data_IF_139583540622
#
_entry.id   IF_139583540622
#
_cell.length_a   1.000
_cell.length_b   1.000
_cell.length_c   1.000
_cell.angle_alpha   90.00
_cell.angle_beta   90.00
_cell.angle_gamma   90.00
#
_symmetry.space_group_name_H-M   'P 1'
#
loop_
_entity.id
_entity.type
_entity.pdbx_description
1 polymer ?
#
# COMPACT_ATOMS: atom_id res chain seq x y z
N UNK A 1 26.17 -12.93 -7.98
CA UNK A 1 27.46 -11.97 -7.46
C UNK A 1 26.93 -11.67 -5.99
N UNK A 2 27.88 -12.41 -5.27
CA UNK A 2 27.59 -12.19 -3.53
C UNK A 2 26.04 -12.34 -3.10
N UNK A 3 26.37 -13.55 -2.19
CA UNK A 3 25.58 -13.31 -0.99
C UNK A 3 25.43 -12.07 -0.25
N UNK A 4 24.63 -11.17 -0.35
CA UNK A 4 24.27 -10.31 1.02
C UNK A 4 23.56 -11.22 2.02
N UNK A 5 23.70 -11.62 3.42
CA UNK A 5 22.94 -12.36 3.83
C UNK A 5 21.21 -11.23 4.09
N UNK A 6 20.45 -11.49 3.63
CA UNK A 6 19.32 -10.84 3.99
C UNK A 6 19.41 -11.00 5.38
N UNK A 7 19.40 -9.93 6.57
CA UNK A 7 18.97 -10.14 7.41
C UNK A 7 17.55 -9.91 7.76
N UNK A 8 16.92 -11.35 7.63
CA UNK A 8 15.20 -11.09 7.49
C UNK A 8 15.08 -9.81 8.95
N UNK A 9 14.59 -9.24 7.78
CA UNK A 9 13.84 -7.72 8.81
C UNK A 9 12.70 -8.46 9.70
N UNK A 10 12.46 -9.02 10.58
CA UNK A 10 11.15 -9.35 11.52
C UNK A 10 10.82 -7.96 11.79
N UNK A 11 9.46 -7.32 10.97
CA UNK A 11 9.16 -5.82 11.69
C UNK A 11 9.18 -6.28 12.73
N UNK A 12 9.29 -5.08 13.67
CA UNK A 12 9.41 -5.37 14.98
C UNK A 12 7.89 -4.78 14.85
N UNK A 13 6.62 -5.47 15.68
CA UNK A 13 5.29 -4.91 15.86
C UNK A 13 4.98 -3.68 17.02
N UNK A 14 5.33 -2.81 16.37
CA UNK A 14 5.03 -1.65 17.14
C UNK A 14 3.51 -1.15 16.97
N UNK A 15 2.70 -1.57 18.00
CA UNK A 15 1.65 -2.42 18.49
C UNK A 15 1.05 -1.13 19.64
N UNK A 16 1.20 0.16 19.69
CA UNK A 16 0.30 0.45 20.65
C UNK A 16 -1.40 0.15 20.54
N UNK A 17 -1.88 -0.09 20.98
CA UNK A 17 -3.73 -0.60 20.79
C UNK A 17 -4.63 0.11 21.99
N UNK A 18 -5.34 1.17 21.25
CA UNK A 18 -6.21 1.77 22.44
C UNK A 18 -7.50 1.20 22.07
N UNK A 19 -8.68 1.35 23.05
CA UNK A 19 -9.79 0.41 23.11
C UNK A 19 -10.83 1.42 23.23
N UNK A 20 -12.02 1.13 22.77
CA UNK A 20 -13.13 2.16 22.51
C UNK A 20 -14.45 1.53 22.79
N UNK A 21 -14.95 1.81 23.76
CA UNK A 21 -16.76 0.98 23.73
C UNK A 21 -17.26 0.86 24.82
N UNK A 22 -18.23 1.08 25.11
CA UNK A 22 -18.92 0.26 26.63
C UNK A 22 -18.77 -1.26 26.60
N UNK A 23 -17.96 -1.70 26.92
CA UNK A 23 -17.62 -3.16 27.31
C UNK A 23 -17.74 -3.16 29.22
N UNK A 24 -18.00 -4.86 29.27
CA UNK A 24 -17.17 -4.33 30.99
C UNK A 24 -15.85 -4.89 30.28
N UNK A 25 -15.20 -5.07 31.90
CA UNK A 25 -13.88 -5.25 31.48
C UNK A 25 -13.40 -6.41 31.87
N UNK A 26 -13.31 -7.11 31.05
CA UNK A 26 -13.23 -8.88 31.08
C UNK A 26 -11.74 -9.15 31.05
N UNK A 27 -11.07 -9.73 31.77
CA UNK A 27 -9.84 -10.46 31.95
C UNK A 27 -10.08 -12.03 31.13
N UNK A 28 -9.20 -11.60 29.85
CA UNK A 28 -9.39 -12.62 29.44
C UNK A 28 -8.36 -13.89 29.69
N UNK A 29 -8.79 -15.39 29.98
CA UNK A 29 -7.83 -16.52 30.04
C UNK A 29 -7.50 -16.96 28.60
N UNK A 30 -6.29 -16.34 28.24
CA UNK A 30 -5.53 -16.69 27.11
C UNK A 30 -4.32 -18.01 26.88
N UNK A 31 -4.66 -18.68 28.08
CA UNK A 31 -4.05 -19.52 27.75
C UNK A 31 -4.48 -20.88 27.48
N UNK A 32 -5.91 -20.94 27.81
CA UNK A 32 -6.91 -21.80 27.20
C UNK A 32 -6.58 -22.34 25.47
N UNK A 33 -6.74 -23.17 25.35
CA UNK A 33 -6.49 -24.40 23.76
C UNK A 33 -7.79 -23.27 23.13
N UNK A 34 -7.71 -22.62 21.83
CA UNK A 34 -8.39 -22.55 20.71
C UNK A 34 -8.48 -23.24 19.73
N UNK A 35 -7.61 -24.17 19.28
CA UNK A 35 -7.59 -25.07 18.19
C UNK A 35 -5.91 -26.27 18.97
N UNK A 36 -5.85 -27.77 18.21
CA UNK A 36 -5.07 -28.30 18.20
C UNK A 36 -4.97 -28.94 16.92
N UNK A 37 -3.32 -28.51 16.71
CA UNK A 37 -3.07 -29.59 15.42
C UNK A 37 -2.51 -31.07 15.61
N UNK A 38 -2.69 -32.23 14.93
CA UNK A 38 -2.68 -33.81 15.20
C UNK A 38 -2.76 -34.06 16.44
N UNK A 39 -3.99 -33.41 17.23
CA UNK A 39 -4.12 -33.71 18.72
C UNK A 39 -2.89 -33.71 19.53
N UNK A 40 -1.96 -33.29 19.54
CA UNK A 40 -0.62 -33.01 20.39
C UNK A 40 -0.25 -31.53 20.64
N UNK A 41 -0.74 -30.93 19.33
CA UNK A 41 0.03 -29.53 19.44
C UNK A 41 -0.98 -28.22 19.77
N UNK A 42 -1.32 -27.24 20.62
CA UNK A 42 -1.97 -26.64 21.08
C UNK A 42 -1.62 -25.33 20.54
N UNK A 43 -2.64 -24.64 19.81
CA UNK A 43 -3.14 -23.56 19.89
C UNK A 43 -3.41 -22.38 20.84
N UNK A 44 -3.38 -21.36 21.77
CA UNK A 44 -3.56 -20.95 22.35
C UNK A 44 -4.24 -19.65 22.48
N UNK A 45 -5.76 -19.46 22.47
CA UNK A 45 -6.89 -18.64 22.40
C UNK A 45 -5.98 -16.91 22.72
N UNK A 46 -4.73 -16.60 23.57
CA UNK A 46 -3.77 -15.02 23.57
C UNK A 46 -3.45 -14.62 22.36
N UNK A 47 -2.39 -16.07 21.59
CA UNK A 47 -1.84 -15.93 20.72
C UNK A 47 -2.90 -15.49 19.23
N UNK A 48 -4.04 -16.45 18.86
CA UNK A 48 -5.04 -16.11 18.43
C UNK A 48 -6.10 -14.71 18.04
N UNK A 49 -5.83 -14.28 19.11
CA UNK A 49 -7.07 -12.68 19.86
C UNK A 49 -6.07 -11.84 19.37
N UNK A 50 -4.52 -11.54 19.70
CA UNK A 50 -3.48 -11.17 19.54
C UNK A 50 -3.11 -10.41 17.70
N UNK A 51 -3.29 -11.33 17.35
CA UNK A 51 -3.56 -11.00 15.56
C UNK A 51 -4.92 -10.50 14.72
N UNK A 52 -6.23 -11.48 16.22
CA UNK A 52 -6.96 -10.97 15.59
C UNK A 52 -7.82 -9.49 16.00
N UNK A 53 -7.42 -9.05 16.87
CA UNK A 53 -7.38 -7.59 16.93
C UNK A 53 -6.68 -6.52 16.73
N UNK A 54 -4.82 -6.92 16.54
CA UNK A 54 -4.55 -6.28 15.10
C UNK A 54 -4.90 -6.17 14.26
N UNK A 55 -5.73 -6.64 13.69
CA UNK A 55 -6.31 -7.07 12.04
C UNK A 55 -7.56 -6.14 11.93
N UNK A 56 -8.06 -6.50 13.19
CA UNK A 56 -9.32 -5.49 13.28
C UNK A 56 -8.99 -3.95 13.56
N UNK A 57 -7.96 -3.27 14.85
CA UNK A 57 -7.03 -2.41 14.91
C UNK A 57 -6.82 -1.77 13.61
N UNK A 58 -6.23 -2.26 12.64
CA UNK A 58 -5.64 -1.43 11.60
C UNK A 58 -6.98 -1.42 10.85
N UNK A 59 -7.93 -2.41 10.25
CA UNK A 59 -9.28 -2.39 9.65
C UNK A 59 -10.21 -0.71 10.15
N UNK A 60 -9.89 -0.27 11.69
CA UNK A 60 -10.61 0.40 12.46
C UNK A 60 -10.33 1.80 11.99
N UNK A 61 -8.53 1.75 11.79
CA UNK A 61 -7.91 2.80 11.77
C UNK A 61 -7.70 3.24 10.41
N UNK A 62 -7.73 2.45 9.48
CA UNK A 62 -7.37 2.68 8.10
C UNK A 62 -8.32 3.06 7.32
N UNK A 63 -10.07 2.34 7.54
CA UNK A 63 -10.98 2.00 7.09
C UNK A 63 -12.52 2.78 7.19
N UNK A 64 -11.99 2.62 8.70
CA UNK A 64 -13.28 3.51 9.56
C UNK A 64 -13.97 4.43 8.98
N UNK A 65 -13.32 5.59 8.70
CA UNK A 65 -13.53 7.32 7.68
C UNK A 65 -14.33 6.49 6.75
N UNK A 66 -13.51 5.55 5.99
CA UNK A 66 -14.15 5.70 4.33
C UNK A 66 -15.53 4.93 4.24
N UNK A 67 -15.69 3.89 5.03
CA UNK A 67 -17.11 3.51 5.45
C UNK A 67 -18.08 4.31 6.30
N UNK A 68 -17.50 5.15 6.97
CA UNK A 68 -18.57 6.07 7.12
C UNK A 68 -19.16 6.14 8.95
N UNK A 69 -18.62 4.78 9.34
CA UNK A 69 -18.71 4.17 10.42
C UNK A 69 -18.11 3.49 11.25
N UNK A 70 -18.30 3.16 12.73
CA UNK A 70 -17.20 2.67 13.43
C UNK A 70 -17.77 1.09 13.85
N UNK A 71 -16.28 0.04 14.41
CA UNK A 71 -16.65 -1.10 14.67
C UNK A 71 -17.36 -2.33 13.49
N UNK A 72 -16.93 -2.00 12.40
CA UNK A 72 -16.65 -2.64 11.25
C UNK A 72 -16.44 -4.07 11.85
N UNK A 73 -16.15 -4.63 12.89
CA UNK A 73 -16.31 -6.11 13.32
C UNK A 73 -17.58 -6.21 13.47
N UNK A 74 -18.13 -5.75 14.01
CA UNK A 74 -19.83 -6.00 14.96
C UNK A 74 -20.42 -5.53 13.37
N UNK A 75 -20.37 -5.19 12.13
CA UNK A 75 -21.24 -5.23 11.31
C UNK A 75 -21.40 -6.26 10.69
N UNK A 76 -22.54 -6.26 9.55
CA UNK A 76 -22.83 -7.53 8.41
C UNK A 76 -22.78 -6.67 7.50
N UNK A 77 -21.86 -7.06 7.13
CA UNK A 77 -21.18 -5.55 5.38
C UNK A 77 -21.54 -6.06 4.29
N UNK A 78 -22.09 -7.55 4.12
CA UNK A 78 -22.37 -8.23 2.98
C UNK A 78 -23.88 -7.98 3.07
N UNK A 79 -24.76 -7.75 3.80
CA UNK A 79 -26.41 -8.59 4.16
C UNK A 79 -26.79 -10.02 4.51
N UNK A 80 -25.64 -10.80 4.64
CA UNK A 80 -25.56 -12.08 4.51
C UNK A 80 -26.16 -12.76 6.08
N UNK A 81 -26.35 -11.68 6.77
CA UNK A 81 -27.15 -12.09 8.36
C UNK A 81 -25.46 -12.51 9.36
N UNK A 82 -23.91 -12.65 9.05
CA UNK A 82 -23.26 -12.61 9.71
C UNK A 82 -21.91 -11.63 9.76
N UNK A 83 -21.73 -11.10 10.85
CA UNK A 83 -21.34 -10.41 10.66
C UNK A 83 -19.39 -10.60 10.69
N UNK A 84 -18.58 -9.50 10.14
CA UNK A 84 -17.38 -9.44 9.50
C UNK A 84 -16.67 -10.42 10.36
N UNK A 85 -16.64 -9.82 11.81
CA UNK A 85 -15.72 -10.08 12.76
C UNK A 85 -16.05 -11.93 12.56
N UNK A 86 -17.15 -12.67 12.58
CA UNK A 86 -17.38 -14.06 12.69
C UNK A 86 -16.18 -14.46 11.65
N UNK A 87 -16.50 -13.98 9.98
CA UNK A 87 -15.65 -14.10 8.60
C UNK A 87 -14.11 -14.09 9.01
N UNK A 88 -14.15 -12.41 9.56
CA UNK A 88 -12.43 -12.41 10.04
C UNK A 88 -11.49 -13.62 11.03
N UNK A 89 -12.46 -14.29 11.97
CA UNK A 89 -12.11 -15.08 12.59
C UNK A 89 -12.64 -16.68 12.16
N UNK A 90 -12.82 -16.95 10.53
CA UNK A 90 -12.86 -18.12 10.04
C UNK A 90 -11.51 -18.19 9.30
N UNK A 91 -11.56 -17.02 8.50
CA UNK A 91 -10.37 -16.71 7.90
C UNK A 91 -9.05 -16.74 8.81
N UNK A 92 -8.74 -16.14 9.47
CA UNK A 92 -7.57 -16.24 10.47
C UNK A 92 -7.81 -17.63 11.17
N UNK A 93 -8.54 -18.71 11.61
CA UNK A 93 -8.39 -19.95 12.18
C UNK A 93 -7.76 -20.82 10.89
N UNK A 94 -8.03 -20.32 9.59
CA UNK A 94 -7.29 -21.19 8.37
C UNK A 94 -5.86 -20.26 8.10
N UNK A 95 -5.46 -19.13 8.80
CA UNK A 95 -4.19 -18.77 8.70
C UNK A 95 -3.48 -19.14 9.34
N UNK A 96 -3.84 -19.41 10.91
CA UNK A 96 -3.03 -20.37 12.01
C UNK A 96 -3.11 -21.55 11.67
N UNK A 97 -4.43 -22.43 11.43
CA UNK A 97 -3.78 -23.83 10.43
C UNK A 97 -2.73 -23.90 9.81
N UNK A 98 -2.46 -22.91 8.64
CA UNK A 98 -1.58 -22.88 7.91
C UNK A 98 0.00 -22.77 8.78
N UNK A 99 -0.16 -21.50 9.41
CA UNK A 99 1.30 -21.50 10.52
C UNK A 99 1.64 -22.55 10.85
N UNK A 100 0.89 -23.15 11.56
CA UNK A 100 1.35 -24.37 12.50
C UNK A 100 1.96 -25.58 11.61
N UNK A 101 1.29 -25.69 10.88
CA UNK A 101 2.05 -26.66 10.00
C UNK A 101 2.70 -26.83 9.30
N UNK A 102 2.99 -25.70 8.72
CA UNK A 102 4.42 -24.91 8.05
C UNK A 102 5.13 -25.02 9.44
N UNK A 103 5.20 -24.82 10.29
CA UNK A 103 5.87 -25.21 11.54
C UNK A 103 6.46 -26.45 11.53
N UNK A 104 5.41 -27.49 11.82
CA UNK A 104 5.52 -28.82 12.06
C UNK A 104 6.60 -29.32 10.81
N UNK A 105 6.35 -28.94 9.81
CA UNK A 105 6.68 -29.57 8.41
C UNK A 105 8.09 -28.99 8.45
N UNK A 106 8.27 -27.38 8.93
CA UNK A 106 10.01 -26.94 8.62
C UNK A 106 11.21 -28.07 8.90
N UNK A 107 11.23 -29.00 9.62
CA UNK A 107 12.05 -29.62 9.93
C UNK A 107 12.64 -30.50 8.34
N UNK A 108 11.62 -30.73 8.13
CA UNK A 108 11.79 -31.20 6.59
C UNK A 108 12.15 -30.59 5.08
N UNK A 109 12.32 -29.69 5.17
CA UNK A 109 12.98 -28.19 4.29
C UNK A 109 14.08 -27.97 4.85
N UNK A 110 14.81 -27.70 6.33
CA UNK A 110 15.95 -27.40 6.53
C UNK A 110 15.52 -25.79 7.29
N UNK A 111 14.33 -25.62 7.68
CA UNK A 111 14.47 -24.67 8.22
C UNK A 111 13.93 -24.27 9.82
N UNK A 112 14.44 -23.56 10.32
CA UNK A 112 15.17 -23.50 11.30
C UNK A 112 15.15 -21.65 11.59
N UNK A 113 14.79 -21.42 13.34
CA UNK A 113 15.51 -20.02 13.37
C UNK A 113 16.65 -19.69 14.33
N UNK A 114 17.31 -19.07 13.65
CA UNK A 114 18.84 -18.87 14.22
C UNK A 114 18.41 -18.48 15.86
N UNK A 115 19.64 -18.01 16.46
CA UNK A 115 19.56 -17.80 17.76
C UNK A 115 19.54 -16.27 18.08
N UNK A 116 19.73 -15.65 17.01
CA UNK A 116 19.56 -13.81 16.68
C UNK A 116 18.14 -13.98 16.40
N UNK A 117 17.63 -14.39 15.31
CA UNK A 117 15.86 -14.42 15.05
C UNK A 117 15.13 -14.70 16.13
N UNK A 118 15.63 -15.85 17.19
CA UNK A 118 14.65 -15.44 18.43
C UNK A 118 15.32 -14.44 19.68
N UNK A 119 16.05 -13.79 19.92
CA UNK A 119 16.26 -13.10 20.77
C UNK A 119 15.43 -12.18 20.30
N UNK A 120 16.01 -11.57 19.04
CA UNK A 120 14.57 -10.53 18.16
C UNK A 120 13.41 -10.80 18.63
N UNK A 121 12.98 -11.95 18.60
CA UNK A 121 11.16 -12.52 18.81
C UNK A 121 11.43 -11.92 20.07
N UNK A 122 11.59 -12.24 21.06
CA UNK A 122 11.93 -11.85 22.28
C UNK A 122 11.82 -10.59 22.78
N UNK A 123 13.20 -10.09 22.50
CA UNK A 123 12.98 -8.45 22.40
C UNK A 123 11.96 -7.62 21.86
N UNK A 124 11.24 -8.38 20.77
CA UNK A 124 9.78 -7.63 20.13
C UNK A 124 9.09 -8.02 20.87
N UNK A 125 9.10 -9.22 21.57
CA UNK A 125 7.51 -9.32 22.63
C UNK A 125 7.49 -9.03 23.99
N UNK A 126 9.03 -8.33 24.37
CA UNK A 126 9.01 -7.19 25.20
C UNK A 126 8.50 -6.16 25.44
N UNK A 127 8.97 -5.38 24.55
CA UNK A 127 8.50 -4.59 23.93
C UNK A 127 6.98 -4.45 23.64
N UNK A 128 6.36 -5.18 23.07
CA UNK A 128 4.73 -5.20 23.01
C UNK A 128 4.33 -4.63 23.94
N UNK A 129 4.73 -5.69 25.15
CA UNK A 129 3.93 -6.05 26.64
C UNK A 129 4.16 -4.47 27.53
N UNK A 130 5.35 -3.77 27.29
CA UNK A 130 5.74 -2.43 27.58
C UNK A 130 5.08 -1.39 27.33
N UNK A 131 5.28 -1.41 25.41
CA UNK A 131 4.01 -0.38 25.32
C UNK A 131 2.62 -0.17 25.08
N UNK A 132 2.04 -1.75 25.45
CA UNK A 132 0.66 -1.54 25.92
C UNK A 132 0.14 -1.88 27.60
N UNK A 133 -0.97 -0.99 27.67
CA UNK A 133 -1.34 -0.95 29.01
C UNK A 133 -1.99 -2.40 29.61
N UNK A 134 -1.92 -2.65 31.03
CA UNK A 134 -2.78 -3.64 31.27
C UNK A 134 -4.25 -3.71 31.10
N UNK A 135 -4.50 -2.80 30.79
CA UNK A 135 -6.16 -2.93 30.26
C UNK A 135 -5.96 -3.75 28.91
N UNK A 136 -5.50 -3.22 27.84
CA UNK A 136 -5.04 -4.21 26.55
C UNK A 136 -4.75 -5.20 26.44
N UNK A 137 -3.28 -5.83 27.78
CA UNK A 137 -3.00 -6.81 27.77
C UNK A 137 -3.74 -7.77 28.37
N UNK A 138 -5.07 -7.31 29.23
CA UNK A 138 -6.00 -8.24 29.81
C UNK A 138 -6.82 -8.50 28.94
N UNK A 139 -7.24 -7.78 28.00
CA UNK A 139 -8.17 -8.04 27.27
C UNK A 139 -8.25 -8.70 26.21
N UNK A 140 -6.64 -8.61 25.25
CA UNK A 140 -5.93 -9.35 24.71
C UNK A 140 -5.79 -11.14 24.98
N UNK A 141 -5.48 -10.84 26.92
CA UNK A 141 -4.93 -12.39 27.09
C UNK A 141 -3.78 -12.58 26.94
N UNK A 142 -2.90 -11.92 26.70
CA UNK A 142 -1.46 -12.04 26.18
C UNK A 142 -0.62 -11.77 27.40
N UNK A 143 0.71 -12.73 26.96
CA UNK A 143 1.92 -12.65 28.33
C UNK A 143 3.13 -12.63 26.93
N UNK A 144 4.00 -12.82 27.74
CA UNK A 144 5.23 -12.53 26.67
C UNK A 144 5.54 -14.06 25.57
N UNK A 145 4.62 -15.26 26.10
CA UNK A 145 4.98 -16.38 25.15
C UNK A 145 3.58 -16.35 24.47
N UNK A 146 2.64 -15.71 24.45
CA UNK A 146 1.66 -15.37 23.46
C UNK A 146 2.33 -14.33 22.11
N UNK A 147 3.23 -13.86 22.56
CA UNK A 147 3.36 -12.92 21.81
C UNK A 147 4.81 -13.45 20.93
N UNK A 148 5.81 -14.12 21.42
CA UNK A 148 6.65 -14.98 21.12
C UNK A 148 6.03 -15.81 19.89
N UNK A 149 5.49 -16.52 20.36
CA UNK A 149 4.90 -17.67 19.61
C UNK A 149 4.18 -17.57 18.78
N UNK A 150 3.33 -16.33 18.39
CA UNK A 150 3.00 -15.89 17.35
C UNK A 150 4.23 -14.97 16.16
N UNK A 151 5.04 -14.63 16.60
CA UNK A 151 6.29 -13.94 16.34
C UNK A 151 7.11 -15.24 15.50
N UNK A 152 6.84 -16.19 16.29
CA UNK A 152 7.90 -17.04 15.81
C UNK A 152 7.15 -18.20 15.02
N UNK A 153 5.61 -17.87 14.64
CA UNK A 153 5.22 -18.72 13.63
C UNK A 153 5.02 -17.58 12.08
N UNK A 154 5.21 -16.30 12.40
CA UNK A 154 5.19 -15.69 11.42
C UNK A 154 6.63 -15.76 10.47
N UNK A 155 8.26 -15.89 11.48
CA UNK A 155 9.02 -15.67 11.25
C UNK A 155 9.41 -17.28 10.08
N UNK A 156 8.30 -18.50 10.99
CA UNK A 156 8.64 -19.68 10.10
C UNK A 156 7.97 -19.77 8.53
N UNK A 157 7.01 -19.08 8.87
CA UNK A 157 6.14 -19.09 7.41
C UNK A 157 6.98 -18.34 6.83
N UNK A 158 7.61 -17.09 6.62
CA UNK A 158 8.40 -16.48 5.73
C UNK A 158 9.94 -17.07 5.27
N UNK A 159 10.33 -17.68 6.39
CA UNK A 159 11.21 -18.87 5.68
C UNK A 159 10.41 -19.65 5.09
N UNK A 160 10.09 -20.52 5.61
CA UNK A 160 9.01 -21.72 4.48
C UNK A 160 8.93 -20.93 3.51
N UNK A 161 8.30 -20.06 3.01
CA UNK A 161 8.05 -19.41 1.63
C UNK A 161 9.40 -19.56 1.14
N UNK A 162 10.57 -18.82 1.06
CA UNK A 162 11.91 -18.75 0.59
C UNK A 162 11.95 -20.30 0.40
N UNK A 163 11.49 -21.57 0.82
CA UNK A 163 12.04 -22.59 0.66
C UNK A 163 11.44 -23.61 0.16
N UNK A 164 9.77 -23.37 -0.08
CA UNK A 164 9.08 -23.75 -0.46
C UNK A 164 9.01 -23.35 -2.46
N UNK A 165 9.23 -21.82 -2.65
CA UNK A 165 9.61 -21.57 -3.66
C UNK A 165 10.60 -21.19 -4.64
N UNK A 166 11.66 -22.06 -3.44
CA UNK A 166 13.44 -22.04 -4.33
C UNK A 166 13.30 -22.48 -6.04
N UNK A 167 12.72 -23.63 -6.19
CA UNK A 167 12.64 -24.15 -7.36
C UNK A 167 11.65 -23.53 -8.68
N UNK A 168 11.22 -22.30 -8.07
CA UNK A 168 10.28 -21.28 -9.07
C UNK A 168 11.07 -21.19 -10.34
N UNK A 169 10.05 -21.23 -11.38
CA UNK A 169 10.91 -20.77 -12.77
C UNK A 169 11.11 -19.18 -12.96
N UNK A 170 12.28 -18.55 -12.72
CA UNK A 170 12.58 -17.81 -12.91
C UNK A 170 13.08 -17.19 -14.17
N UNK A 171 12.87 -17.81 -15.71
CA UNK A 171 13.08 -17.48 -16.82
C UNK A 171 11.81 -16.59 -17.36
N UNK A 172 11.62 -15.52 -17.66
CA UNK A 172 10.33 -14.57 -18.35
C UNK A 172 11.31 -13.93 -19.55
N UNK A 173 10.80 -14.32 -20.61
CA UNK A 173 11.24 -13.46 -21.86
C UNK A 173 10.16 -12.15 -22.04
N UNK A 174 10.54 -11.40 -22.60
CA UNK A 174 10.72 -9.73 -23.13
C UNK A 174 9.15 -10.66 -23.84
N UNK A 175 9.00 -11.10 -24.30
CA UNK A 175 7.54 -11.14 -25.02
C UNK A 175 6.47 -11.51 -24.43
N UNK A 176 6.46 -12.41 -23.27
CA UNK A 176 5.59 -12.68 -21.88
C UNK A 176 5.45 -11.25 -21.49
N UNK A 177 6.35 -10.45 -20.97
CA UNK A 177 6.40 -9.18 -20.17
C UNK A 177 6.21 -8.09 -20.89
N UNK A 178 6.02 -7.85 -21.84
CA UNK A 178 6.16 -6.76 -22.53
C UNK A 178 4.88 -5.83 -22.37
N UNK A 179 5.56 -4.45 -22.06
CA UNK A 179 4.96 -3.81 -21.37
C UNK A 179 4.93 -2.68 -22.52
N UNK A 180 3.94 -1.40 -22.95
CA UNK A 180 3.89 -0.50 -23.93
C UNK A 180 3.09 0.80 -23.28
N UNK A 181 3.43 1.93 -23.38
CA UNK A 181 3.50 2.89 -22.54
C UNK A 181 2.14 3.66 -23.67
N UNK A 182 1.11 4.59 -22.78
CA UNK A 182 0.85 5.43 -23.49
C UNK A 182 0.67 6.41 -22.96
N UNK A 183 0.38 7.78 -23.17
CA UNK A 183 -0.01 8.98 -22.81
C UNK A 183 -1.45 9.43 -23.28
N UNK A 184 -2.85 9.63 -22.31
CA UNK A 184 -4.12 9.69 -22.61
C UNK A 184 -4.59 11.03 -22.30
N UNK A 185 -5.55 11.87 -22.57
CA UNK A 185 -6.86 12.38 -22.19
C UNK A 185 -7.81 11.99 -22.48
N UNK A 186 -9.05 12.05 -21.44
CA UNK A 186 -9.91 11.48 -21.18
C UNK A 186 -11.28 12.57 -21.01
N UNK A 187 -12.45 12.41 -21.63
CA UNK A 187 -13.61 13.24 -21.43
C UNK A 187 -14.58 12.54 -21.41
N UNK A 188 -15.20 12.22 -20.20
CA UNK A 188 -16.82 11.88 -19.73
C UNK A 188 -17.64 12.26 -20.49
N UNK A 189 -18.55 10.83 -20.83
CA UNK A 189 -19.94 11.09 -22.19
C UNK A 189 -21.32 11.32 -20.76
N UNK A 190 -20.82 11.19 -19.41
CA UNK A 190 -21.60 11.44 -18.41
C UNK A 190 -22.18 12.98 -18.52
N UNK A 191 -23.09 13.32 -18.60
CA UNK A 191 -23.89 14.90 -18.08
C UNK A 191 -23.14 15.09 -16.55
N UNK A 192 -22.73 16.33 -16.50
CA UNK A 192 -22.20 17.18 -15.07
C UNK A 192 -23.65 17.48 -14.49
N UNK A 193 -25.03 17.98 -15.10
CA UNK A 193 -25.94 18.60 -14.27
C UNK A 193 -27.01 17.21 -13.97
N UNK A 194 -28.18 18.04 -13.33
CA UNK A 194 -28.58 17.24 -12.39
C UNK A 194 -30.21 17.57 -12.53
N UNK A 195 -31.41 16.28 -12.86
CA UNK A 195 -32.57 17.31 -12.66
C UNK A 195 -32.92 17.69 -10.89
N UNK A 196 -34.25 18.31 -11.48
CA UNK A 196 -34.96 18.18 -9.99
C UNK A 196 -35.17 17.14 -8.89
N UNK A 197 -35.10 15.56 -9.34
CA UNK A 197 -34.65 14.73 -8.49
C UNK A 197 -33.75 14.13 -8.10
N UNK A 198 -32.32 14.94 -8.62
CA UNK A 198 -30.88 14.77 -8.42
C UNK A 198 -30.43 13.59 -8.93
N UNK A 199 -31.26 13.18 -10.61
CA UNK A 199 -30.80 12.45 -11.74
C UNK A 199 -30.24 13.31 -12.63
N UNK A 200 -28.82 12.87 -12.98
CA UNK A 200 -27.46 12.72 -13.39
C UNK A 200 -28.59 12.86 -15.42
N UNK A 201 -28.53 14.47 -15.86
CA UNK A 201 -28.72 14.84 -16.97
C UNK A 201 -27.83 14.20 -17.90
N UNK A 202 -28.63 13.35 -18.75
CA UNK A 202 -27.64 12.65 -20.20
C UNK A 202 -27.29 14.05 -21.14
N UNK A 203 -25.95 13.57 -21.78
CA UNK A 203 -25.56 14.81 -22.91
C UNK A 203 -26.16 13.95 -24.00
N UNK A 204 -26.33 15.63 -25.09
CA UNK A 204 -27.19 15.35 -26.22
C UNK A 204 -26.45 14.82 -27.17
N UNK A 205 -26.92 14.70 -28.16
CA UNK A 205 -26.03 14.00 -29.42
C UNK A 205 -25.14 15.13 -29.75
N UNK A 206 -25.39 16.65 -29.49
CA UNK A 206 -25.23 17.36 -30.13
C UNK A 206 -23.37 18.18 -29.23
N UNK A 207 -23.97 17.94 -28.01
CA UNK A 207 -23.01 18.05 -26.62
C UNK A 207 -22.22 17.02 -27.03
N UNK A 208 -21.94 15.43 -26.88
CA UNK A 208 -21.36 14.49 -27.66
C UNK A 208 -19.74 14.58 -28.75
N UNK A 209 -20.72 14.80 -29.98
CA UNK A 209 -19.88 15.53 -31.09
C UNK A 209 -18.89 16.78 -31.07
N UNK A 210 -19.80 17.93 -30.04
CA UNK A 210 -18.67 18.85 -29.63
C UNK A 210 -17.57 18.47 -28.80
N UNK A 211 -17.96 17.32 -28.42
CA UNK A 211 -16.51 16.80 -27.48
C UNK A 211 -15.49 16.13 -28.26
N UNK A 212 -15.88 15.68 -29.27
CA UNK A 212 -15.35 14.80 -30.26
C UNK A 212 -14.69 15.44 -31.46
N UNK A 213 -15.17 16.58 -31.56
CA UNK A 213 -14.41 17.51 -32.29
C UNK A 213 -13.46 18.20 -32.31
N UNK A 214 -13.73 19.00 -30.08
CA UNK A 214 -12.72 19.66 -29.60
C UNK A 214 -11.51 18.60 -29.32
N UNK A 215 -12.00 17.11 -28.84
CA UNK A 215 -10.57 16.59 -28.77
C UNK A 215 -9.76 15.73 -30.09
N UNK A 216 -10.59 16.03 -31.18
CA UNK A 216 -9.87 15.95 -32.75
C UNK A 216 -8.64 16.95 -32.49
N UNK A 217 -9.40 17.96 -32.16
CA UNK A 217 -8.45 19.21 -32.73
C UNK A 217 -7.33 18.67 -31.43
N UNK A 218 -7.23 18.84 -30.32
CA UNK A 218 -6.20 18.31 -29.50
C UNK A 218 -5.63 17.43 -29.60
N UNK A 219 -5.81 16.17 -30.95
CA UNK A 219 -5.23 15.46 -31.08
C UNK A 219 -4.36 15.53 -32.37
N UNK A 220 -4.78 16.60 -33.26
CA UNK A 220 -4.29 17.07 -34.47
C UNK A 220 -3.20 18.05 -34.40
N UNK A 221 -3.70 18.36 -33.07
CA UNK A 221 -2.71 19.40 -31.99
C UNK A 221 -0.98 19.05 -31.76
N UNK A 222 -1.64 17.73 -31.16
CA UNK A 222 -0.69 16.39 -30.61
C UNK A 222 0.04 15.97 -31.85
N UNK A 223 -0.34 15.19 -32.62
CA UNK A 223 0.08 15.05 -34.13
C UNK A 223 1.47 16.18 -34.95
N UNK A 224 0.62 17.38 -35.00
CA UNK A 224 1.85 18.11 -35.36
C UNK A 224 3.24 18.55 -34.29
N UNK A 225 2.75 18.45 -32.70
CA UNK A 225 3.86 18.88 -32.46
C UNK A 225 4.51 17.70 -31.54
N UNK A 226 4.22 16.62 -31.76
CA UNK A 226 4.66 15.25 -31.61
C UNK A 226 4.34 15.20 -29.60
N UNK A 227 3.51 15.80 -29.21
CA UNK A 227 3.27 15.97 -27.49
C UNK A 227 1.73 16.04 -27.05
N UNK A 228 1.23 15.49 -26.89
CA UNK A 228 -0.22 15.42 -25.80
C UNK A 228 -0.61 16.02 -25.05
N UNK A 229 0.31 16.06 -24.17
CA UNK A 229 0.50 16.89 -23.06
C UNK A 229 0.59 18.79 -23.26
N UNK A 230 1.54 18.99 -24.47
CA UNK A 230 1.70 20.08 -24.60
C UNK A 230 0.43 20.80 -25.70
N UNK A 231 -0.21 19.86 -26.28
CA UNK A 231 -1.44 20.00 -27.18
C UNK A 231 -2.98 20.11 -25.62
N UNK A 232 -2.52 19.74 -25.25
CA UNK A 232 -3.82 19.84 -24.00
C UNK A 232 -4.02 21.04 -23.04
N UNK A 233 -2.16 21.35 -22.92
CA UNK A 233 -2.13 22.84 -22.52
C UNK A 233 -2.53 23.70 -22.88
N UNK A 234 -2.41 23.76 -23.83
CA UNK A 234 -2.71 24.89 -25.46
C UNK A 234 -4.57 24.81 -25.11
N UNK A 235 -4.51 24.03 -24.99
CA UNK A 235 -6.13 23.66 -25.02
C UNK A 235 -6.93 24.52 -23.78
N UNK A 236 -6.08 23.86 -22.96
CA UNK A 236 -6.90 24.62 -21.24
C UNK A 236 -6.37 25.75 -21.22
N UNK A 237 -5.44 26.89 -21.79
CA UNK A 237 -5.65 28.43 -21.88
C UNK A 237 -6.83 29.06 -22.23
N UNK A 238 -8.27 28.01 -22.62
CA UNK A 238 -8.92 28.50 -23.32
C UNK A 238 -10.02 28.06 -22.62
N UNK A 239 -9.85 27.36 -21.34
CA UNK A 239 -10.80 26.53 -20.80
C UNK A 239 -10.80 27.27 -19.33
N UNK A 240 -12.15 27.27 -18.42
CA UNK A 240 -12.18 27.78 -17.47
C UNK A 240 -11.63 26.83 -16.36
N UNK A 241 -11.03 27.18 -15.20
CA UNK A 241 -9.94 26.62 -14.39
C UNK A 241 -10.32 25.32 -13.64
N UNK A 242 -11.83 25.15 -13.17
CA UNK A 242 -12.39 23.90 -12.77
C UNK A 242 -12.81 23.24 -13.62
N UNK A 243 -12.51 23.19 -15.46
CA UNK A 243 -12.63 21.86 -16.45
C UNK A 243 -11.74 22.04 -17.13
N UNK A 244 -10.63 21.75 -16.69
CA UNK A 244 -8.97 21.91 -17.30
C UNK A 244 -9.04 20.20 -17.31
N UNK A 245 -8.66 19.68 -18.63
CA UNK A 245 -8.19 18.25 -19.30
C UNK A 245 -6.81 18.09 -18.27
N UNK A 246 -6.35 16.97 -18.33
CA UNK A 246 -5.40 16.12 -17.99
C UNK A 246 -5.19 14.95 -18.76
N UNK A 247 -3.60 15.16 -19.13
CA UNK A 247 -3.21 14.09 -19.63
C UNK A 247 -2.61 12.58 -18.54
N UNK A 248 -3.32 11.24 -18.64
CA UNK A 248 -2.50 10.83 -17.61
C UNK A 248 -1.63 9.14 -18.61
N UNK A 249 -0.49 8.92 -17.88
CA UNK A 249 0.07 7.72 -18.61
C UNK A 249 -0.43 6.98 -17.80
N UNK A 250 -0.08 5.26 -18.36
CA UNK A 250 -0.26 4.03 -18.12
C UNK A 250 0.01 3.24 -18.97
N UNK A 251 0.59 2.26 -18.61
CA UNK A 251 1.46 1.05 -19.11
C UNK A 251 0.57 0.17 -19.31
N UNK A 252 0.57 -0.80 -19.70
CA UNK A 252 -0.29 -2.14 -20.07
C UNK A 252 0.62 -3.19 -20.91
N UNK A 253 0.50 -4.58 -20.97
CA UNK A 253 0.80 -5.27 -21.76
C UNK A 253 -0.39 -6.10 -22.32
N UNK A 254 0.02 -6.97 -22.50
CA UNK A 254 -1.11 -8.84 -23.41
C UNK A 254 -2.44 -8.32 -22.58
N UNK A 255 -1.88 -9.36 -21.71
CA UNK A 255 -3.04 -9.62 -20.44
C UNK A 255 -3.71 -8.63 -19.28
N UNK A 256 -3.41 -7.48 -19.39
CA UNK A 256 -4.07 -6.03 -18.97
C UNK A 256 -5.49 -6.69 -19.12
N UNK A 257 -6.16 -5.70 -18.01
CA UNK A 257 -7.73 -5.09 -18.22
C UNK A 257 -7.47 -3.97 -18.16
N UNK A 258 -7.05 -3.32 -18.00
CA UNK A 258 -6.87 -2.09 -18.01
C UNK A 258 -5.57 -1.26 -18.84
N UNK A 259 -5.71 -0.36 -20.08
CA UNK A 259 -7.37 0.12 -20.14
C UNK A 259 -8.16 -0.55 -20.95
N UNK A 260 -9.32 -0.25 -20.82
CA UNK A 260 -10.15 -0.95 -21.48
C UNK A 260 -10.02 -1.22 -22.95
N UNK A 261 -10.53 -2.63 -23.45
CA UNK A 261 -10.28 -3.13 -24.86
C UNK A 261 -10.27 -2.36 -26.12
N UNK A 262 -10.97 -1.24 -26.16
CA UNK A 262 -11.20 -0.25 -27.36
C UNK A 262 -9.81 0.73 -26.97
N UNK A 263 -9.61 1.09 -25.92
CA UNK A 263 -8.34 2.01 -26.01
C UNK A 263 -7.02 1.23 -26.54
N UNK A 264 -6.88 0.37 -25.59
CA UNK A 264 -5.85 -0.70 -25.94
C UNK A 264 -5.92 -0.84 -27.06
N UNK A 265 -6.85 -1.71 -27.87
CA UNK A 265 -6.77 -1.94 -29.89
C UNK A 265 -6.41 -0.55 -30.31
N UNK A 266 -6.82 0.71 -30.37
CA UNK A 266 -6.53 1.67 -30.89
C UNK A 266 -5.08 2.29 -30.28
N UNK A 267 -4.38 1.87 -29.31
CA UNK A 267 -3.22 2.11 -29.08
C UNK A 267 -2.27 1.23 -29.71
N UNK A 268 -2.71 -0.34 -29.67
CA UNK A 268 -1.55 -1.15 -30.75
C UNK A 268 -1.85 -0.98 -31.90
N UNK A 269 -2.44 -0.02 -33.01
CA UNK A 269 -2.46 0.14 -33.96
C UNK A 269 -1.51 1.48 -33.77
N UNK A 270 -0.64 1.81 -32.84
CA UNK A 270 0.25 2.97 -32.98
C UNK A 270 1.88 2.87 -33.25
N UNK A 271 2.55 3.65 -33.78
CA UNK A 271 3.76 3.10 -33.60
C UNK A 271 4.31 4.91 -32.51
N UNK A 272 5.10 4.30 -32.13
CA UNK A 272 6.00 4.98 -31.27
C UNK A 272 5.91 7.24 -31.97
N UNK A 273 5.31 7.72 -30.80
CA UNK A 273 4.79 8.92 -30.84
C UNK A 273 3.62 9.19 -31.59
N UNK A 274 3.08 8.36 -32.30
CA UNK A 274 1.55 8.42 -33.06
C UNK A 274 0.75 8.82 -32.10
N UNK A 275 -0.53 9.55 -32.67
CA UNK A 275 -2.03 9.51 -31.92
C UNK A 275 -2.81 8.67 -32.69
N UNK A 276 -3.68 8.33 -32.12
CA UNK A 276 -4.75 8.02 -32.24
C UNK A 276 -6.03 9.01 -32.92
N UNK A 277 -7.03 8.25 -33.55
CA UNK A 277 -8.02 9.33 -34.22
C UNK A 277 -9.04 9.31 -32.46
N UNK A 278 -10.10 9.53 -32.12
CA UNK A 278 -10.56 9.71 -31.12
C UNK A 278 -11.48 8.67 -30.69
N UNK A 279 -11.16 7.84 -29.46
CA UNK A 279 -11.76 6.56 -29.07
C UNK A 279 -12.94 7.11 -28.54
N UNK A 280 -13.85 6.03 -29.20
CA UNK A 280 -15.47 5.86 -27.96
C UNK A 280 -15.71 5.09 -27.46
N UNK A 281 -16.23 4.93 -25.52
CA UNK A 281 -16.31 3.63 -25.11
C UNK A 281 -17.45 3.89 -23.93
N UNK A 282 -17.88 3.15 -23.42
CA UNK A 282 -19.05 3.56 -22.75
C UNK A 282 -18.72 4.42 -21.49
N UNK A 283 -18.11 4.78 -21.27
CA UNK A 283 -17.75 5.67 -20.09
C UNK A 283 -17.64 7.25 -20.48
N UNK A 284 -16.75 7.56 -22.20
CA UNK A 284 -16.33 9.17 -22.49
C UNK A 284 -15.73 8.56 -23.29
N UNK A 285 -14.79 9.57 -23.75
CA UNK A 285 -13.57 9.78 -24.97
C UNK A 285 -12.34 9.93 -24.68
N UNK A 286 -11.72 9.30 -25.58
CA UNK A 286 -10.22 9.15 -24.96
C UNK A 286 -9.54 9.42 -26.28
N UNK A 287 -8.83 10.29 -26.29
CA UNK A 287 -7.38 10.43 -27.10
C UNK A 287 -6.10 10.06 -26.87
N UNK A 288 -5.45 9.33 -27.27
CA UNK A 288 -4.47 8.30 -27.02
C UNK A 288 -3.34 8.76 -27.97
N UNK A 289 -2.05 8.89 -26.94
CA UNK A 289 -0.50 9.10 -27.65
C UNK A 289 0.31 7.70 -27.50
N UNK A 290 0.65 6.88 -28.29
CA UNK A 290 1.85 6.34 -27.71
C UNK A 290 3.16 6.92 -27.95
N UNK A 291 3.55 6.63 -26.41
CA UNK A 291 4.69 7.00 -25.90
C UNK A 291 5.84 5.65 -26.18
N UNK A 292 5.40 4.75 -25.84
CA UNK A 292 6.19 3.44 -26.31
C UNK A 292 5.85 2.34 -26.42
N UNK A 293 6.02 1.81 -27.60
CA UNK A 293 5.54 0.37 -27.93
C UNK A 293 6.73 -0.89 -27.49
N UNK A 294 7.52 -0.24 -26.75
CA UNK A 294 8.06 -1.47 -25.83
C UNK A 294 9.07 -0.53 -24.76
N UNK A 295 7.93 -0.79 -23.16
CA UNK A 295 8.84 0.15 -22.36
C UNK A 295 9.92 -0.73 -21.27
N UNK A 296 10.82 -0.51 -21.38
CA UNK A 296 11.71 -1.53 -21.40
C UNK A 296 11.75 -1.38 -19.29
N UNK A 297 11.20 -0.21 -18.75
CA UNK A 297 11.46 -0.11 -17.44
C UNK A 297 10.33 -0.50 -17.03
N UNK A 298 9.03 -0.63 -17.62
CA UNK A 298 7.93 -1.29 -16.83
C UNK A 298 7.90 -2.78 -17.41
N UNK A 299 8.47 -3.40 -18.39
CA UNK A 299 8.70 -4.70 -18.96
C UNK A 299 9.67 -5.17 -17.88
N UNK A 300 10.79 -4.61 -17.50
CA UNK A 300 11.34 -5.10 -16.23
C UNK A 300 10.28 -5.30 -14.75
N UNK A 301 10.06 -4.25 -14.75
CA UNK A 301 8.88 -4.62 -13.59
C UNK A 301 7.58 -6.11 -13.53
N UNK A 302 7.39 -5.81 -15.20
CA UNK A 302 6.43 -7.05 -14.95
C UNK A 302 7.11 -8.56 -15.07
N UNK A 303 8.61 -8.46 -14.80
CA UNK A 303 9.39 -9.66 -15.05
C UNK A 303 9.24 -10.25 -13.81
N UNK A 304 9.58 -9.28 -12.68
CA UNK A 304 9.75 -9.35 -11.01
C UNK A 304 8.39 -9.68 -10.55
N UNK A 305 7.08 -9.18 -11.29
CA UNK A 305 5.38 -9.68 -10.85
C UNK A 305 5.58 -11.10 -11.44
N UNK A 306 5.87 -11.47 -12.59
CA UNK A 306 5.39 -12.64 -13.20
C UNK A 306 6.29 -13.81 -12.26
N UNK A 307 7.10 -13.24 -11.97
CA UNK A 307 8.42 -14.15 -10.98
C UNK A 307 7.95 -14.33 -9.61
N UNK A 308 7.50 -13.20 -8.92
CA UNK A 308 6.31 -13.46 -8.14
C UNK A 308 5.30 -13.86 -7.95
N UNK A 309 4.18 -13.57 -8.96
CA UNK A 309 3.13 -14.57 -9.11
C UNK A 309 3.42 -16.09 -9.28
N UNK A 310 4.42 -16.36 -10.05
CA UNK A 310 4.61 -18.29 -10.00
C UNK A 310 5.07 -18.60 -8.63
N UNK A 311 5.94 -17.59 -7.80
CA UNK A 311 6.62 -18.02 -6.42
C UNK A 311 5.10 -18.37 -5.05
N UNK A 312 4.01 -16.86 -5.56
CA UNK A 312 2.84 -17.34 -4.93
C UNK A 312 1.99 -18.29 -4.90
N UNK A 313 1.53 -18.56 -6.27
CA UNK A 313 1.18 -19.69 -6.70
C UNK A 313 1.82 -21.00 -6.79
N UNK A 314 3.07 -21.48 -6.53
CA UNK A 314 3.58 -22.23 -6.23
C UNK A 314 3.53 -22.45 -4.49
N UNK A 315 4.06 -21.13 -3.84
CA UNK A 315 3.70 -21.30 -2.59
C UNK A 315 2.27 -21.76 -1.78
N UNK A 316 1.54 -21.05 -2.57
CA UNK A 316 -0.10 -21.83 -2.04
C UNK A 316 -0.42 -23.28 -2.39
N UNK A 317 0.06 -23.55 -3.69
CA UNK A 317 0.16 -25.02 -4.11
C UNK A 317 0.90 -25.66 -2.99
N UNK A 318 1.67 -25.87 -2.35
CA UNK A 318 2.80 -26.54 -1.58
C UNK A 318 2.14 -26.52 -0.36
N UNK A 319 1.63 -25.41 0.51
CA UNK A 319 0.98 -25.47 1.61
C UNK A 319 -0.11 -25.62 1.67
N UNK A 320 -1.44 -25.62 0.88
CA UNK A 320 -2.62 -26.76 0.44
C UNK A 320 -2.25 -28.33 0.50
N UNK A 321 -1.37 -28.73 -0.10
CA UNK A 321 -0.75 -29.90 -0.25
C UNK A 321 -0.12 -30.52 0.99
N UNK A 322 0.20 -29.51 2.22
CA UNK A 322 0.96 -29.48 3.27
C UNK A 322 -0.36 -29.85 4.64
N UNK A 323 -1.24 -28.68 4.03
CA UNK A 323 -2.38 -28.28 5.00
C UNK A 323 -3.09 -29.93 5.05
N UNK A 324 -3.19 -30.48 4.12
CA UNK A 324 -4.54 -31.90 3.88
C UNK A 324 -3.65 -32.88 4.42
N UNK A 325 -2.49 -32.85 4.77
CA UNK A 325 -2.10 -33.76 5.27
C UNK A 325 -2.00 -33.87 7.24
N UNK A 326 -2.68 -32.95 7.32
CA UNK A 326 -2.68 -32.60 8.69
C UNK A 326 -4.05 -32.25 9.30
N UNK A 327 -4.34 -32.63 10.49
CA UNK A 327 -5.99 -31.97 11.69
C UNK A 327 -5.60 -30.67 12.40
N UNK A 328 -6.50 -30.05 12.20
CA UNK A 328 -6.92 -29.10 13.08
C UNK A 328 -7.97 -28.50 13.30
N UNK A 329 -8.17 -28.70 14.73
CA UNK A 329 -9.38 -29.09 15.29
C UNK A 329 -9.98 -27.59 15.94
N UNK A 330 -10.63 -26.89 16.56
CA UNK A 330 -10.84 -25.84 16.74
C UNK A 330 -11.79 -26.00 17.96
N UNK A 331 -11.71 -25.31 19.01
CA UNK A 331 -12.52 -25.23 20.36
C UNK A 331 -13.30 -24.30 20.42
N UNK A 332 -14.49 -24.56 19.72
CA UNK A 332 -15.76 -23.13 19.98
C UNK A 332 -16.21 -22.35 21.07
N UNK A 333 -16.11 -23.39 22.01
CA UNK A 333 -16.43 -22.36 23.25
C UNK A 333 -14.93 -21.54 23.73
N UNK A 334 -14.00 -21.89 23.53
CA UNK A 334 -13.09 -21.16 23.57
C UNK A 334 -13.22 -19.59 22.53
N UNK A 335 -13.28 -19.58 21.13
CA UNK A 335 -13.43 -18.72 20.53
C UNK A 335 -14.49 -18.02 20.12
N UNK A 336 -15.73 -18.49 21.57
CA UNK A 336 -16.71 -17.88 21.54
C UNK A 336 -16.51 -16.58 22.69
N UNK A 337 -15.76 -16.74 22.95
CA UNK A 337 -15.68 -15.96 23.84
C UNK A 337 -14.90 -14.50 23.32
N UNK A 338 -14.60 -14.43 21.92
CA UNK A 338 -14.18 -13.27 20.85
C UNK A 338 -14.92 -13.21 21.02
N UNK A 339 -15.73 -12.07 21.41
CA UNK A 339 -17.11 -10.87 20.93
C UNK A 339 -16.23 -9.58 20.13
N UNK A 340 -16.77 -8.73 19.39
CA UNK A 340 -16.64 -7.87 18.67
C UNK A 340 -17.48 -6.47 19.93
N UNK A 341 -17.64 -6.63 21.01
CA UNK A 341 -18.01 -5.38 21.62
C UNK A 341 -17.39 -4.08 22.05
N UNK A 342 -16.24 -4.36 21.63
CA UNK A 342 -15.55 -3.33 21.89
C UNK A 342 -14.63 -2.98 20.66
N UNK A 343 -13.95 -1.33 20.38
CA UNK A 343 -13.69 -1.61 19.40
C UNK A 343 -12.20 -1.09 19.69
N UNK A 344 -10.85 -1.32 18.44
CA UNK A 344 -9.50 -1.62 18.96
C UNK A 344 -9.14 -0.53 17.76
N UNK A 345 -7.87 -0.14 17.73
CA UNK A 345 -7.65 1.05 17.22
C UNK A 345 -6.07 0.71 16.90
N UNK A 346 -5.25 1.24 15.97
CA UNK A 346 -3.81 1.61 16.10
C UNK A 346 -3.43 3.26 16.92
N UNK A 347 -2.78 3.13 17.50
CA UNK A 347 -2.17 4.10 17.95
C UNK A 347 -1.21 4.95 17.06
N UNK A 348 -1.09 5.78 16.17
CA UNK A 348 -0.83 6.08 15.30
C UNK A 348 -0.34 7.68 15.84
N UNK A 349 -0.13 7.75 17.47
CA UNK A 349 0.77 8.72 17.50
C UNK A 349 1.85 8.18 18.60
N UNK A 350 2.31 6.96 18.68
CA UNK A 350 3.25 6.42 19.02
C UNK A 350 4.47 6.42 18.49
N UNK A 351 4.37 6.41 16.80
CA UNK A 351 5.48 5.86 16.02
C UNK A 351 6.43 7.25 15.89
N UNK A 352 6.70 8.19 16.38
CA UNK A 352 7.40 9.53 16.50
C UNK A 352 8.74 9.25 16.80
N UNK A 353 9.58 8.10 17.50
CA UNK A 353 10.49 7.54 17.59
C UNK A 353 10.88 6.37 17.11
N UNK A 354 11.75 6.67 16.11
CA UNK A 354 12.12 5.12 15.23
C UNK A 354 13.29 5.95 14.53
N UNK A 355 14.54 6.43 14.94
CA UNK A 355 15.55 6.84 14.36
C UNK A 355 15.52 5.89 13.54
N UNK A 356 15.87 5.78 12.05
CA UNK A 356 16.05 5.22 10.96
C UNK A 356 16.51 6.22 9.67
N UNK A 357 17.67 7.01 10.27
CA UNK A 357 18.39 7.50 9.18
C UNK A 357 19.39 6.28 8.04
N UNK A 358 18.60 6.03 7.22
CA UNK A 358 19.31 5.69 5.83
C UNK A 358 18.91 6.99 4.81
N UNK A 359 20.16 7.61 4.84
CA UNK A 359 20.29 8.03 3.52
C UNK A 359 19.91 7.18 2.34
N UNK A 360 19.17 7.04 1.46
CA UNK A 360 19.30 6.19 0.46
C UNK A 360 20.09 7.62 -0.67
N UNK A 361 21.45 8.19 -0.82
CA UNK A 361 22.54 8.66 -2.16
C UNK A 361 22.30 8.04 -2.98
N UNK A 362 21.16 8.21 -4.02
CA UNK A 362 21.57 7.77 -5.27
C UNK A 362 22.41 8.78 -6.04
N UNK A 363 23.51 7.97 -5.80
CA UNK A 363 24.26 8.27 -6.32
C UNK A 363 24.31 8.54 -8.09
N UNK A 364 24.04 9.68 -8.76
CA UNK A 364 23.99 9.73 -10.24
C UNK A 364 25.14 10.14 -10.38
N UNK A 365 26.89 9.30 -10.81
CA UNK A 365 27.43 9.75 -11.66
C UNK A 365 27.56 10.22 -12.92
N UNK A 366 27.72 11.13 -13.41
CA UNK A 366 27.99 11.24 -15.23
C UNK A 366 28.87 12.44 -15.45
N UNK A 367 29.97 12.20 -15.67
CA UNK A 367 31.40 13.06 -15.82
C UNK A 367 30.65 14.00 -17.11
N UNK A 368 31.46 15.30 -17.22
CA UNK A 368 32.45 15.27 -17.81
C UNK A 368 33.15 16.97 -17.74
N UNK A 369 34.07 17.81 -17.67
CA UNK A 369 34.61 18.51 -17.61
C UNK A 369 34.90 19.88 -17.53
N UNK A 370 35.48 20.26 -16.94
CA UNK A 370 36.70 21.10 -16.85
C UNK A 370 36.72 22.53 -17.62
N UNK A 371 36.74 23.81 -16.63
CA UNK A 371 38.29 24.68 -16.96
C UNK A 371 38.33 25.63 -15.82
N UNK A 372 39.41 25.98 -15.77
CA UNK A 372 40.37 26.40 -14.90
C UNK A 372 39.39 28.44 -14.88
N UNK A 373 39.07 28.75 -13.95
CA UNK A 373 40.26 29.94 -13.07
C UNK A 373 40.34 30.38 -11.70
N UNK A 374 41.60 30.45 -11.02
CA UNK A 374 41.67 31.19 -9.71
C UNK A 374 42.18 32.02 -9.80
N UNK A 375 41.58 33.33 -8.96
CA UNK A 375 42.61 33.92 -8.21
C UNK A 375 41.69 34.89 -6.77
N UNK A 376 43.40 35.20 -6.35
CA UNK A 376 43.18 35.21 -4.67
C UNK A 376 43.06 37.12 -4.35
N UNK A 377 42.52 37.12 -3.34
CA UNK A 377 42.83 38.12 -2.60
C UNK A 377 42.72 39.35 -2.56
N UNK A 378 42.05 40.37 -1.39
CA UNK A 378 42.55 41.68 -0.23
C UNK A 378 42.16 42.70 -1.02
N UNK A 379 42.23 43.33 -0.35
CA UNK A 379 42.24 43.93 1.17
C UNK A 379 41.93 45.67 1.65
N UNK A 380 41.90 46.05 2.04
CA UNK A 380 41.83 47.24 2.77
C UNK A 380 41.60 48.45 2.11
N UNK A 381 40.31 49.08 2.75
CA UNK A 381 40.96 50.46 3.97
C UNK A 381 40.42 51.79 3.12
N UNK A 382 40.05 52.51 3.68
CA UNK A 382 39.41 53.51 4.46
C UNK A 382 38.88 54.84 4.28
N UNK A 383 38.25 55.49 5.42
CA UNK A 383 37.99 56.79 5.71
C UNK A 383 37.52 57.33 4.76
N UNK A 384 35.97 57.97 4.96
CA UNK A 384 35.77 59.06 6.58
C UNK A 384 35.39 60.59 6.00
N UNK A 385 34.54 60.89 6.24
CA UNK A 385 34.24 62.52 7.43
C UNK A 385 32.97 62.92 7.07
N UNK A 386 31.94 62.62 7.50
CA UNK A 386 31.46 64.17 8.85
C UNK A 386 30.25 65.01 7.84
N UNK A 387 29.51 65.86 9.11
CA UNK A 387 28.93 65.36 10.37
C UNK A 387 27.81 66.32 10.47
N UNK A 388 27.40 66.71 11.64
CA UNK A 388 26.07 67.47 11.69
C UNK A 388 25.07 66.84 11.46
N UNK A 389 24.20 66.44 12.55
CA UNK A 389 23.63 66.98 14.06
C UNK A 389 22.22 67.38 14.17
N UNK A 390 21.60 67.27 15.13
CA UNK A 390 21.67 67.08 16.21
C UNK A 390 19.85 66.83 16.59
N UNK A 391 19.64 65.76 17.57
CA UNK A 391 18.64 65.78 19.01
C UNK A 391 17.20 66.09 18.50
N UNK A 392 16.09 65.70 19.33
CA UNK A 392 16.48 65.19 20.37
C UNK A 392 14.93 64.18 20.62
N UNK A 393 14.42 63.36 21.65
CA UNK A 393 13.89 62.96 22.72
C UNK A 393 12.55 63.81 22.88
N UNK A 394 11.42 62.90 22.99
CA UNK A 394 11.53 61.85 23.85
C UNK A 394 9.80 61.25 23.88
N UNK A 395 8.95 59.90 24.59
CA UNK A 395 8.58 59.73 25.11
C UNK A 395 7.28 59.85 25.21
N UNK A 396 6.12 59.46 25.23
CA UNK A 396 5.78 58.24 26.36
C UNK A 396 4.50 57.65 26.38
N UNK A 397 3.84 56.65 26.58
CA UNK A 397 2.54 55.94 27.03
C UNK A 397 1.20 56.70 26.37
N UNK A 398 0.04 55.80 26.81
CA UNK A 398 -0.48 54.50 26.93
C UNK A 398 -2.04 54.22 27.25
N UNK A 399 -2.45 53.57 26.71
CA UNK A 399 -3.68 52.50 27.12
C UNK A 399 -5.06 52.86 27.18
N UNK A 400 -6.13 52.19 26.91
CA UNK A 400 -7.31 52.31 27.13
C UNK A 400 -8.12 53.00 25.45
N UNK A 401 -9.13 52.21 25.35
CA UNK A 401 -9.97 51.30 25.50
C UNK A 401 -10.23 49.84 24.76
#
# INVERSE_FOLDING_TARGET
MRSKKSAVLIPVLALTIALGGCGQEVVLDGTETAATLDGTTNMTLGEFNLLLRYQEAQMETYYGSMFGTSNIYAQDMTGSGTIYGETAKETLIDQFREMYVLEAEAPNYGVELTDEEKSAITEAAAKFLEDNTEEVKNDLGVDQNSVERFLTLAAIQDKMYDALTADVDTEVSDEEAAQKRIAYVYISASGTETDENGNTIELTDEEKEAIKEELQAILDSAAESGDLNAAVDEANESRDEDNQLSVSEITYGADSTTPVEEVRNAADALADGEVSSVVETDTGYYGIQMVSTFDEEATQTEKENIIQERRDTLYQEQCDALVEQHTFETVDSALDKLNFNRVYYLDTTAGTETDTSTESETDTGAESESEEDAEAAADSETAADAESGTEAESETEAAAE
#
